data_IF_293181456800
#
_entry.id   IF_293181456800
#
_cell.length_a   1.000
_cell.length_b   1.000
_cell.length_c   1.000
_cell.angle_alpha   90.00
_cell.angle_beta   90.00
_cell.angle_gamma   90.00
#
_symmetry.space_group_name_H-M   'P 1'
#
loop_
_entity.id
_entity.type
_entity.pdbx_description
1 polymer ?
#
# COMPACT_ATOMS: atom_id res chain seq x y z
N UNK A 1 -5.36 17.20 1.11
CA UNK A 1 -4.59 16.89 2.14
C UNK A 1 -4.96 15.82 3.19
N UNK A 2 -3.55 15.11 3.89
CA UNK A 2 -3.66 13.95 4.60
C UNK A 2 -3.24 14.35 5.18
N UNK A 3 -3.01 13.68 6.71
CA UNK A 3 -2.43 13.68 7.62
C UNK A 3 -1.97 12.48 9.04
N UNK A 4 -1.09 12.08 9.21
CA UNK A 4 -0.68 11.25 10.46
C UNK A 4 -1.22 12.01 11.76
N UNK A 5 -1.66 11.05 12.19
CA UNK A 5 -2.43 10.87 14.14
C UNK A 5 -2.06 10.65 14.85
N UNK A 6 -1.45 10.81 15.87
CA UNK A 6 -0.98 9.48 17.38
C UNK A 6 -1.67 10.04 18.38
N UNK A 7 -2.15 10.97 18.71
CA UNK A 7 -3.28 10.90 19.10
C UNK A 7 -4.97 11.21 18.86
N UNK A 8 -5.74 10.88 19.58
CA UNK A 8 -7.49 11.86 19.84
C UNK A 8 -7.46 13.18 19.81
N UNK A 9 -6.12 13.99 20.14
CA UNK A 9 -6.12 15.19 20.11
C UNK A 9 -6.14 15.89 18.90
N UNK A 10 -4.84 14.99 18.32
CA UNK A 10 -4.28 15.15 16.33
C UNK A 10 -5.51 14.57 15.94
N UNK A 11 -6.12 13.96 16.11
CA UNK A 11 -7.86 13.63 15.34
C UNK A 11 -8.40 14.77 14.97
N UNK A 12 -8.92 15.10 16.27
CA UNK A 12 -9.94 16.10 16.27
C UNK A 12 -9.69 17.52 15.60
N UNK A 13 -7.89 17.67 16.17
CA UNK A 13 -7.88 18.51 15.05
C UNK A 13 -8.24 18.50 13.51
N UNK A 14 -7.69 17.42 13.20
CA UNK A 14 -8.09 17.38 11.94
C UNK A 14 -9.57 17.00 11.18
N UNK A 15 -10.30 16.97 11.82
CA UNK A 15 -11.91 17.14 11.83
C UNK A 15 -12.29 18.57 12.05
N UNK A 16 -12.04 19.03 12.86
CA UNK A 16 -12.15 20.73 13.03
C UNK A 16 -11.10 21.28 11.54
N UNK A 17 -10.50 21.02 11.16
CA UNK A 17 -10.12 21.91 9.81
C UNK A 17 -10.81 21.01 8.36
N UNK A 18 -11.51 20.22 8.90
CA UNK A 18 -12.17 19.35 7.58
C UNK A 18 -11.94 18.61 6.69
N UNK A 19 -11.05 18.17 7.40
CA UNK A 19 -10.29 16.75 6.67
C UNK A 19 -11.06 15.78 6.77
N UNK A 20 -10.85 15.35 5.28
CA UNK A 20 -12.37 13.76 5.02
C UNK A 20 -11.11 12.17 5.36
N UNK A 21 -10.18 12.68 4.93
CA UNK A 21 -9.59 11.52 5.04
C UNK A 21 -7.94 11.36 6.32
N UNK A 22 -7.68 10.09 6.65
CA UNK A 22 -6.54 10.50 8.47
C UNK A 22 -5.67 9.17 7.81
N UNK A 23 -4.53 9.34 8.14
CA UNK A 23 -3.46 8.14 8.40
C UNK A 23 -3.01 7.94 10.13
N UNK A 24 -3.72 6.18 10.61
CA UNK A 24 -3.02 6.06 10.97
C UNK A 24 -1.67 5.39 11.22
N UNK A 25 -0.46 5.88 12.00
CA UNK A 25 1.22 4.97 11.94
C UNK A 25 1.21 3.76 12.82
N UNK A 26 1.80 2.82 12.06
CA UNK A 26 2.00 1.60 12.61
C UNK A 26 2.07 1.50 13.64
N UNK A 27 2.84 2.17 15.28
CA UNK A 27 3.12 2.62 16.53
C UNK A 27 1.15 2.19 16.87
N UNK A 28 0.32 3.15 16.58
CA UNK A 28 -1.07 2.96 16.57
C UNK A 28 -1.85 2.31 16.36
N UNK A 29 -1.49 1.14 15.41
CA UNK A 29 -2.41 0.56 15.14
C UNK A 29 -3.02 -0.71 16.06
N UNK A 30 -3.20 -0.35 17.54
CA UNK A 30 -3.25 -1.55 18.93
C UNK A 30 -4.02 -0.37 19.50
N UNK A 31 -4.51 1.12 19.28
CA UNK A 31 -4.73 2.20 19.67
C UNK A 31 -6.05 2.02 19.45
N UNK A 32 -6.87 1.22 19.94
CA UNK A 32 -8.32 0.98 20.03
C UNK A 32 -9.21 2.54 20.20
N UNK A 33 -8.86 2.77 20.78
CA UNK A 33 -9.97 4.30 21.34
C UNK A 33 -9.59 5.04 19.97
N UNK A 34 -8.11 5.36 19.48
CA UNK A 34 -7.74 6.08 18.10
C UNK A 34 -8.92 5.46 16.68
N UNK A 35 -8.60 4.47 16.96
CA UNK A 35 -9.03 3.69 15.67
C UNK A 35 -10.56 3.65 15.45
N UNK A 36 -11.54 3.53 16.74
CA UNK A 36 -12.49 3.80 16.93
C UNK A 36 -13.10 5.44 16.17
N UNK A 37 -12.45 6.49 16.68
CA UNK A 37 -12.70 7.83 16.64
C UNK A 37 -12.80 8.33 15.06
N UNK A 38 -11.07 7.33 14.52
CA UNK A 38 -11.17 7.81 13.40
C UNK A 38 -12.03 7.17 12.39
N UNK A 39 -12.38 5.94 12.88
CA UNK A 39 -13.54 5.40 12.01
C UNK A 39 -15.21 5.97 12.13
N UNK A 40 -15.53 6.75 13.35
CA UNK A 40 -16.62 7.26 13.70
C UNK A 40 -16.26 8.82 12.66
N UNK A 41 -15.26 9.39 12.62
CA UNK A 41 -15.45 11.00 11.92
C UNK A 41 -14.79 11.22 10.91
N UNK A 42 -14.00 10.00 9.69
CA UNK A 42 -13.80 10.45 8.81
C UNK A 42 -14.24 9.38 8.07
N UNK A 43 -14.21 10.00 6.39
CA UNK A 43 -14.70 9.00 5.80
C UNK A 43 -13.75 8.12 5.26
N UNK A 44 -12.61 8.01 4.93
CA UNK A 44 -11.28 7.39 4.80
C UNK A 44 -10.77 7.00 5.91
N UNK A 45 -10.12 6.05 6.33
CA UNK A 45 -8.53 5.73 7.20
C UNK A 45 -7.64 4.61 6.55
N UNK A 46 -6.20 5.25 7.05
CA UNK A 46 -5.30 4.38 6.22
C UNK A 46 -4.71 4.12 7.21
N UNK A 47 -4.59 2.88 7.50
CA UNK A 47 -3.99 2.48 8.75
C UNK A 47 -2.64 1.40 8.41
N UNK A 48 -1.40 1.47 8.55
CA UNK A 48 0.06 1.17 8.54
C UNK A 48 -0.03 -0.13 9.67
N UNK A 49 0.15 -0.93 9.44
CA UNK A 49 0.52 -2.18 10.12
C UNK A 49 1.80 -2.98 10.75
N UNK A 50 2.95 -1.94 10.45
CA UNK A 50 3.96 -2.75 11.17
C UNK A 50 3.86 -2.48 12.31
N UNK A 51 5.20 -3.29 12.77
CA UNK A 51 4.86 -3.63 14.63
C UNK A 51 3.80 -4.84 15.09
N UNK A 52 3.23 -5.18 14.33
CA UNK A 52 1.81 -5.35 14.31
C UNK A 52 1.70 -7.10 13.85
N UNK A 53 1.47 -8.22 14.55
CA UNK A 53 1.28 -9.39 14.43
C UNK A 53 -0.45 -9.03 13.52
N UNK A 54 -0.78 -10.36 12.57
CA UNK A 54 -1.70 -10.36 12.09
C UNK A 54 -3.08 -10.77 13.21
N UNK A 55 -3.01 -11.55 14.44
CA UNK A 55 -3.76 -11.40 15.23
C UNK A 55 -4.13 -10.39 15.96
N UNK A 56 -3.17 -9.50 16.08
CA UNK A 56 -3.24 -7.93 16.85
C UNK A 56 -3.94 -7.05 15.85
N UNK A 57 -3.66 -7.53 14.83
CA UNK A 57 -4.54 -6.35 13.07
C UNK A 57 -5.77 -7.25 13.21
N UNK A 58 -5.92 -7.89 13.37
CA UNK A 58 -7.49 -8.95 13.55
C UNK A 58 -8.27 -8.13 14.40
N UNK A 59 -7.78 -7.98 15.84
CA UNK A 59 -8.49 -7.41 16.93
C UNK A 59 -8.93 -6.19 16.61
N UNK A 60 -7.66 -5.32 15.97
CA UNK A 60 -8.03 -3.89 15.76
C UNK A 60 -8.86 -3.99 14.81
N UNK A 61 -9.47 -4.68 13.93
CA UNK A 61 -11.25 -4.70 13.08
C UNK A 61 -11.99 -4.52 13.61
N UNK A 62 -12.00 -4.98 15.09
CA UNK A 62 -13.27 -4.89 15.84
C UNK A 62 -14.06 -3.42 16.25
N UNK A 63 -12.99 -2.72 15.93
CA UNK A 63 -12.83 -1.23 16.31
C UNK A 63 -13.35 -0.40 15.13
N UNK A 64 -13.12 -1.00 13.94
CA UNK A 64 -13.68 -0.18 12.75
C UNK A 64 -14.91 0.24 12.90
N UNK A 65 -14.92 1.53 12.65
CA UNK A 65 -16.19 2.30 12.48
C UNK A 65 -16.70 1.44 10.87
N UNK A 66 -18.20 2.05 11.03
CA UNK A 66 -19.07 0.99 9.48
C UNK A 66 -19.06 2.28 8.59
N UNK A 67 -18.72 3.79 9.06
CA UNK A 67 -19.06 4.78 8.38
C UNK A 67 -17.36 4.95 7.42
N UNK A 68 -16.75 4.60 7.59
CA UNK A 68 -14.99 4.73 7.02
C UNK A 68 -14.69 3.63 5.90
N UNK A 69 -14.87 4.16 5.23
CA UNK A 69 -13.83 3.32 3.94
C UNK A 69 -11.89 3.01 4.79
N UNK A 70 -11.69 1.93 5.19
CA UNK A 70 -10.69 1.40 5.76
C UNK A 70 -9.67 0.98 4.94
N UNK A 71 -8.11 1.38 4.62
CA UNK A 71 -6.96 1.18 4.07
C UNK A 71 -6.08 -0.05 5.19
N UNK A 72 -5.91 -1.17 5.12
CA UNK A 72 -4.60 -1.73 5.24
C UNK A 72 -3.30 -1.40 4.86
N UNK A 73 -2.36 -0.98 5.41
CA UNK A 73 -0.63 -0.49 4.62
C UNK A 73 0.06 -1.36 5.37
N UNK A 74 0.25 -2.58 4.32
CA UNK A 74 1.19 -3.22 4.70
C UNK A 74 2.53 -2.06 5.15
N UNK A 75 3.62 -2.60 6.12
CA UNK A 75 4.53 -1.97 6.49
C UNK A 75 5.27 -2.66 7.37
N UNK A 76 7.05 -2.55 7.19
CA UNK A 76 8.04 -2.60 7.93
C UNK A 76 8.31 -1.25 8.66
N UNK A 77 8.37 -1.33 9.79
CA UNK A 77 8.78 0.30 10.37
C UNK A 77 10.52 0.28 10.63
N UNK A 78 11.19 0.14 9.65
CA UNK A 78 12.77 0.24 9.86
C UNK A 78 13.42 1.45 8.60
N UNK A 79 14.06 2.12 9.10
CA UNK A 79 14.19 3.62 8.15
C UNK A 79 15.73 3.70 8.06
N UNK A 80 16.15 3.27 6.49
CA UNK A 80 15.59 2.45 5.69
C UNK A 80 15.44 1.53 6.07
N UNK A 81 14.36 0.58 5.35
CA UNK A 81 14.00 -0.82 5.03
C UNK A 81 14.58 -1.34 4.24
N UNK A 82 15.25 -2.34 4.61
CA UNK A 82 15.74 -3.76 3.45
C UNK A 82 15.02 -4.62 2.85
N UNK A 83 15.42 -4.95 1.03
CA UNK A 83 14.43 -5.78 0.50
C UNK A 83 14.66 -6.84 1.12
N UNK A 84 15.46 -7.52 2.40
CA UNK A 84 15.44 -8.82 2.32
C UNK A 84 14.00 -8.83 3.30
N UNK A 85 13.87 -8.06 3.98
CA UNK A 85 13.03 -7.82 5.13
C UNK A 85 11.48 -7.36 4.35
N UNK A 86 11.50 -6.71 3.55
CA UNK A 86 9.90 -6.30 2.99
C UNK A 86 9.10 -6.89 3.00
N UNK A 87 8.74 -7.87 3.01
CA UNK A 87 7.73 -8.97 3.54
C UNK A 87 6.53 -9.24 2.75
N UNK A 88 6.71 -8.63 1.45
CA UNK A 88 5.71 -8.43 0.40
C UNK A 88 4.27 -9.23 0.78
N UNK A 89 4.59 -11.17 0.72
CA UNK A 89 3.51 -11.66 0.80
C UNK A 89 2.94 -11.65 1.89
N UNK A 90 2.68 -10.73 3.09
CA UNK A 90 2.43 -10.26 4.22
C UNK A 90 0.87 -9.64 3.70
N UNK A 91 1.03 -8.99 2.66
CA UNK A 91 -0.19 -8.48 1.82
C UNK A 91 -1.08 -9.35 1.60
N UNK A 92 -0.79 -10.72 0.79
CA UNK A 92 -2.11 -11.66 1.22
C UNK A 92 -2.72 -12.29 2.41
N UNK A 93 -1.96 -12.08 3.10
CA UNK A 93 -2.46 -12.67 4.54
C UNK A 93 -3.32 -11.42 5.13
N UNK A 94 -2.73 -10.40 4.95
CA UNK A 94 -3.60 -8.71 5.19
C UNK A 94 -5.21 -9.02 4.40
N UNK A 95 -4.51 -9.45 2.96
CA UNK A 95 -6.54 -9.53 1.56
C UNK A 95 -7.02 -10.49 2.37
N UNK A 96 -6.84 -11.15 3.26
CA UNK A 96 -7.62 -12.94 3.96
C UNK A 96 -8.36 -11.98 4.85
N UNK A 97 -7.85 -11.39 5.52
CA UNK A 97 -8.81 -10.13 6.62
C UNK A 97 -9.19 -9.09 6.07
N UNK A 98 -9.10 -8.42 5.10
CA UNK A 98 -9.33 -7.04 4.63
C UNK A 98 -9.10 -6.96 3.02
N UNK A 99 -10.50 -6.36 2.63
CA UNK A 99 -10.43 -6.59 0.99
C UNK A 99 -9.41 -5.20 0.34
N UNK A 100 -9.54 -4.15 0.97
CA UNK A 100 -8.36 -3.03 0.73
C UNK A 100 -7.29 -2.97 1.65
N UNK A 101 -6.48 -3.11 0.70
CA UNK A 101 -4.60 -3.74 1.37
C UNK A 101 -4.07 -2.39 0.43
N UNK A 102 -3.31 -2.01 1.25
CA UNK A 102 -2.11 -1.05 0.49
C UNK A 102 -0.69 -1.29 1.18
N UNK A 103 0.53 -0.66 0.60
CA UNK A 103 1.71 -0.47 0.88
C UNK A 103 2.83 0.93 1.64
N UNK A 104 2.81 0.65 2.75
CA UNK A 104 3.73 1.79 3.33
C UNK A 104 4.98 1.72 3.44
N UNK A 105 5.69 2.07 2.38
CA UNK A 105 7.34 1.57 1.84
C UNK A 105 7.66 2.84 2.07
N UNK A 106 9.06 1.83 3.39
CA UNK A 106 10.43 2.53 3.80
C UNK A 106 11.70 1.84 2.95
N UNK A 107 11.61 0.98 1.76
CA UNK A 107 12.42 0.85 1.05
C UNK A 107 13.30 1.88 -0.44
N UNK A 108 14.59 2.24 -0.36
CA UNK A 108 15.14 3.38 -1.43
C UNK A 108 14.76 2.53 -2.35
N UNK A 109 14.41 3.55 -3.39
CA UNK A 109 13.40 3.23 -4.82
C UNK A 109 11.97 2.89 -4.58
N UNK A 110 11.72 2.41 -6.02
CA UNK A 110 10.73 1.75 -6.49
C UNK A 110 9.89 0.63 -6.59
N UNK A 111 11.11 -0.19 -6.55
CA UNK A 111 10.81 -1.29 -7.03
C UNK A 111 9.64 -2.40 -6.32
N UNK A 112 9.97 -2.21 -4.69
CA UNK A 112 9.40 -2.52 -3.98
C UNK A 112 7.84 -2.02 -4.20
N UNK A 113 7.62 -0.99 -4.37
CA UNK A 113 6.31 -0.33 -4.64
C UNK A 113 5.65 -0.78 -6.26
N UNK A 114 6.29 -1.37 -6.72
CA UNK A 114 6.15 -2.05 -8.34
C UNK A 114 5.11 -3.12 -7.67
N UNK A 115 6.00 -3.92 -6.98
CA UNK A 115 5.57 -5.61 -6.60
C UNK A 115 4.57 -5.17 -5.72
N UNK A 116 4.59 -4.66 -5.04
CA UNK A 116 3.38 -4.54 -4.39
C UNK A 116 2.08 -4.02 -4.94
N UNK A 117 2.21 -2.84 -6.00
CA UNK A 117 1.06 -3.13 -6.91
C UNK A 117 0.69 -4.57 -7.90
N UNK A 118 1.46 -5.15 -7.84
CA UNK A 118 1.37 -6.20 -8.88
C UNK A 118 0.86 -7.43 -7.78
N UNK A 119 1.18 -7.20 -6.64
CA UNK A 119 0.37 -7.87 -5.09
C UNK A 119 -1.41 -7.44 -5.23
N UNK A 120 -1.34 -6.03 -5.57
CA UNK A 120 -3.36 -5.36 -5.66
C UNK A 120 -2.78 -4.70 -4.69
N UNK A 121 -1.86 -3.95 -4.54
CA UNK A 121 -2.03 -2.45 -3.52
C UNK A 121 -2.92 -1.63 -4.00
N UNK A 122 -3.82 -0.99 -3.67
CA UNK A 122 -4.81 -0.40 -3.50
C UNK A 122 -3.93 1.80 -3.43
N UNK A 123 -3.52 1.74 -2.74
CA UNK A 123 -2.19 2.63 -2.41
C UNK A 123 -1.15 2.29 -1.95
N UNK A 124 -0.30 3.20 -2.54
CA UNK A 124 1.42 3.46 -2.13
C UNK A 124 1.46 4.40 -1.33
N UNK A 125 2.18 4.50 -0.09
CA UNK A 125 3.25 5.47 0.73
C UNK A 125 4.41 5.96 0.50
N UNK A 126 4.93 6.85 0.12
CA UNK A 126 6.36 6.84 -0.11
C UNK A 126 6.67 8.25 0.80
N UNK A 127 7.95 7.90 0.97
CA UNK A 127 8.76 9.60 1.61
C UNK A 127 9.07 9.89 0.02
N UNK A 128 8.56 10.73 0.31
CA UNK A 128 9.59 12.26 -0.72
C UNK A 128 10.10 12.99 -0.38
N UNK A 129 11.14 13.39 -1.63
CA UNK A 129 11.67 14.39 -1.31
C UNK A 129 12.53 15.36 -2.52
N UNK A 130 12.57 16.41 -2.72
CA UNK A 130 13.43 17.38 -3.96
C UNK A 130 14.71 17.30 -4.40
N UNK A 131 15.59 16.66 -3.45
CA UNK A 131 16.85 16.60 -3.43
C UNK A 131 17.21 15.61 -1.51
N UNK A 132 17.71 14.68 -1.87
CA UNK A 132 18.08 13.81 -0.62
C UNK A 132 19.19 14.46 0.04
N UNK A 133 20.16 15.39 -0.07
CA UNK A 133 20.84 16.13 0.51
C UNK A 133 20.13 17.33 1.42
N UNK A 134 19.02 17.15 1.20
CA UNK A 134 18.61 18.02 2.29
C UNK A 134 18.37 17.85 3.50
N UNK A 135 18.66 18.76 4.44
CA UNK A 135 18.44 18.09 6.03
C UNK A 135 17.25 17.65 6.39
N UNK A 136 17.14 16.45 7.07
CA UNK A 136 16.24 15.27 7.59
C UNK A 136 16.37 14.45 7.31
N UNK A 137 16.36 13.53 8.43
CA UNK A 137 16.93 12.04 8.52
C UNK A 137 16.13 10.57 7.33
N UNK A 138 14.63 11.17 7.26
CA UNK A 138 14.46 10.58 6.32
C UNK A 138 14.50 10.56 4.49
N UNK A 139 15.10 11.97 4.36
CA UNK A 139 15.40 12.50 2.99
C UNK A 139 16.45 11.56 2.30
N UNK A 140 17.24 10.64 3.24
CA UNK A 140 18.40 10.18 2.14
C UNK A 140 18.07 9.09 1.36
N UNK A 141 16.63 8.51 1.60
CA UNK A 141 15.94 7.27 1.51
C UNK A 141 15.01 8.03 0.50
N UNK A 142 14.51 8.78 0.72
CA UNK A 142 12.95 9.20 -0.12
C UNK A 142 13.45 9.29 -1.73
N UNK A 143 12.38 8.48 -2.46
CA UNK A 143 12.01 9.25 -3.61
C UNK A 143 12.41 10.53 -4.36
N UNK A 144 12.75 10.78 -5.51
CA UNK A 144 12.62 11.81 -5.94
C UNK A 144 11.33 12.32 -6.91
N UNK A 145 11.23 13.08 -7.43
CA UNK A 145 10.26 13.58 -8.42
C UNK A 145 10.12 12.69 -9.64
N UNK A 146 11.44 12.44 -10.08
CA UNK A 146 11.31 11.51 -10.74
C UNK A 146 11.19 9.86 -10.77
N UNK A 147 11.60 9.82 -9.80
CA UNK A 147 11.00 8.45 -9.66
C UNK A 147 9.71 8.06 -9.10
N UNK A 148 8.90 9.04 -8.58
CA UNK A 148 7.28 9.37 -8.16
C UNK A 148 6.78 9.48 -10.26
N UNK A 149 7.21 9.99 -10.75
CA UNK A 149 6.89 9.97 -12.33
C UNK A 149 6.65 8.83 -12.70
N UNK A 150 8.10 8.25 -12.62
CA UNK A 150 8.38 6.47 -13.26
C UNK A 150 7.38 5.70 -12.64
N UNK A 151 6.83 6.02 -11.04
CA UNK A 151 5.96 4.58 -10.71
C UNK A 151 4.58 5.18 -11.51
N UNK A 152 4.39 6.60 -11.40
CA UNK A 152 3.02 6.49 -11.65
C UNK A 152 2.59 6.15 -13.23
N UNK A 153 3.91 6.18 -14.18
CA UNK A 153 3.74 5.93 -15.46
C UNK A 153 3.49 3.96 -15.67
N UNK A 154 4.27 3.36 -14.37
CA UNK A 154 4.12 1.79 -13.80
C UNK A 154 2.62 1.47 -13.62
N UNK A 155 2.05 2.56 -12.38
CA UNK A 155 1.04 1.85 -12.38
C UNK A 155 -0.27 1.57 -13.34
N UNK A 156 -0.26 2.30 -14.66
CA UNK A 156 -0.89 1.87 -15.95
C UNK A 156 -0.53 0.54 -16.62
N UNK A 157 0.87 0.53 -16.46
CA UNK A 157 1.12 -0.65 -17.29
C UNK A 157 0.81 -2.00 -16.17
N UNK A 158 1.09 -1.80 -15.05
CA UNK A 158 0.33 -3.09 -14.18
C UNK A 158 -0.70 -3.11 -14.23
N UNK A 159 -1.97 -2.29 -14.33
CA UNK A 159 -3.02 -2.15 -13.97
C UNK A 159 -3.42 -3.09 -15.45
N UNK A 160 -2.98 -2.84 -16.44
CA UNK A 160 -2.91 -3.58 -17.89
C UNK A 160 -3.15 -4.59 -18.13
N UNK A 161 -1.48 -5.28 -17.52
CA UNK A 161 -1.15 -6.11 -17.54
C UNK A 161 -1.76 -7.45 -16.54
N UNK A 162 -2.44 -6.83 -15.37
CA UNK A 162 -3.11 -7.74 -14.48
C UNK A 162 -4.85 -7.98 -14.57
N UNK A 163 -5.02 -7.36 -15.95
CA UNK A 163 -6.45 -7.61 -16.47
C UNK A 163 -6.49 -9.47 -17.03
N UNK A 164 -7.01 -9.85 -15.93
CA UNK A 164 -7.74 -11.30 -16.05
C UNK A 164 -8.55 -11.96 -17.01
N UNK A 165 -8.01 -12.06 -18.43
CA UNK A 165 -8.62 -12.79 -19.71
C UNK A 165 -9.16 -14.14 -19.56
N UNK A 166 -8.93 -14.56 -18.52
CA UNK A 166 -9.87 -16.01 -18.39
C UNK A 166 -8.73 -16.94 -18.39
N UNK A 167 -9.19 -18.49 -19.02
CA UNK A 167 -7.92 -19.63 -18.97
C UNK A 167 -8.02 -19.77 -20.09
N UNK A 168 -8.73 -19.50 -21.02
CA UNK A 168 -8.18 -19.32 -23.04
C UNK A 168 -7.11 -18.98 -23.23
N UNK A 169 -6.63 -19.20 -24.61
CA UNK A 169 -5.63 -18.69 -25.34
C UNK A 169 -5.85 -17.24 -25.84
N UNK A 170 -4.91 -16.54 -26.06
CA UNK A 170 -5.19 -14.97 -27.16
C UNK A 170 -5.76 -15.47 -28.34
N UNK A 171 -6.46 -14.90 -28.87
CA UNK A 171 -6.90 -14.94 -30.18
C UNK A 171 -5.83 -13.91 -30.94
N UNK A 172 -4.74 -13.18 -30.62
CA UNK A 172 -3.87 -13.03 -31.70
C UNK A 172 -2.12 -14.16 -31.38
N UNK A 173 -2.78 -15.18 -30.51
CA UNK A 173 -1.79 -16.54 -30.82
C UNK A 173 -2.14 -17.36 -31.52
N UNK A 174 -3.78 -17.13 -32.31
CA UNK A 174 -4.20 -18.40 -33.27
C UNK A 174 -3.35 -18.42 -33.94
N UNK A 175 -2.75 -17.34 -35.01
CA UNK A 175 -1.63 -17.69 -36.13
C UNK A 175 -0.16 -19.18 -35.17
N UNK A 176 0.10 -18.38 -34.15
CA UNK A 176 1.26 -19.31 -33.78
C UNK A 176 1.16 -20.77 -33.18
N UNK A 177 -0.14 -21.16 -32.66
CA UNK A 177 -0.96 -22.27 -32.34
C UNK A 177 -0.98 -22.67 -33.75
N UNK A 178 -1.70 -22.26 -34.86
CA UNK A 178 -2.12 -23.08 -36.14
C UNK A 178 -0.29 -23.30 -36.84
N UNK A 179 0.44 -22.78 -36.90
CA UNK A 179 1.56 -22.99 -37.70
C UNK A 179 2.69 -23.33 -37.41
N UNK A 180 2.98 -23.81 -35.72
CA UNK A 180 4.14 -23.43 -34.82
C UNK A 180 3.96 -25.40 -34.42
N UNK A 181 2.55 -25.47 -33.70
CA UNK A 181 2.50 -26.53 -33.11
C UNK A 181 2.95 -27.47 -34.13
N UNK A 182 3.54 -28.47 -33.25
CA UNK A 182 4.40 -29.99 -33.83
C UNK A 182 5.48 -29.53 -34.83
N UNK A 183 5.50 -28.34 -35.24
CA UNK A 183 6.52 -28.40 -36.08
C UNK A 183 7.67 -28.56 -36.29
N UNK A 184 8.49 -29.04 -34.71
CA UNK A 184 9.63 -29.59 -34.21
C UNK A 184 9.71 -31.00 -33.72
N UNK A 185 8.68 -31.58 -33.99
CA UNK A 185 8.43 -33.29 -33.94
C UNK A 185 8.64 -33.99 -35.51
N UNK A 186 10.15 -33.72 -35.65
CA UNK A 186 10.83 -34.83 -36.79
C UNK A 186 9.96 -36.29 -36.18
#
# INVERSE_FOLDING_TARGET
FLSSVFSISDAKLLVELGCKEVKIPSFESRNHKLIQFCGENFQTVFMSTGTSTLDEIQESLNYFGSTASWHLMHCVSTYPCDYSIANLPKMIELKNIHNQVGYSDHIQGIESAKIAIGYGAKVIEKHFTIDNNLPGRDNKFAILPEDLFGLSKYIHYIHDMMINHGNGYNKLEQDSRKNYEGRFNG
#
